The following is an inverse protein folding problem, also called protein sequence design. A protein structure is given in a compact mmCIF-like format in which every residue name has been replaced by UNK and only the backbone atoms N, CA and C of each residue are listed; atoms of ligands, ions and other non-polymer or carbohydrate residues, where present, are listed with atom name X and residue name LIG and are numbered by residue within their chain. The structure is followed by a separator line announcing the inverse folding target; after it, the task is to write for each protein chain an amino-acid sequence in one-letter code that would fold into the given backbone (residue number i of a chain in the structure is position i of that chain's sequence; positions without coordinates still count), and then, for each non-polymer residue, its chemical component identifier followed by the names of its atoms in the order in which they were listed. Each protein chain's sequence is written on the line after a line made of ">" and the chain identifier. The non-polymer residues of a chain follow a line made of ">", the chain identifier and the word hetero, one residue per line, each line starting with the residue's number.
data_IF_582074652040
#
_entry.id   IF_582074652040
#
_cell.length_a   1.000
_cell.length_b   1.000
_cell.length_c   1.000
_cell.angle_alpha   90.00
_cell.angle_beta   90.00
_cell.angle_gamma   90.00
#
_symmetry.space_group_name_H-M   'P 1'
#
loop_
_entity.id
_entity.type
_entity.pdbx_description
1 polymer ?
#
# COMPACT_ATOMS: atom_id res chain seq x y z
N UNK A 1 -40.97 -4.63 -11.13
CA UNK A 1 -40.63 -5.41 -10.34
C UNK A 1 -39.64 -5.61 -9.43
N UNK A 2 -39.35 -6.31 -8.38
CA UNK A 2 -38.69 -6.54 -7.38
C UNK A 2 -37.10 -6.43 -8.16
N UNK A 3 -36.78 -7.00 -9.14
CA UNK A 3 -35.47 -7.06 -9.62
C UNK A 3 -34.61 -5.55 -10.49
N UNK A 4 -35.98 -4.62 -10.65
CA UNK A 4 -35.71 -3.79 -11.37
C UNK A 4 -35.05 -2.28 -10.66
N UNK A 5 -35.75 -2.57 -9.48
CA UNK A 5 -35.48 -1.77 -7.56
C UNK A 5 -34.16 -1.72 -7.46
N UNK A 6 -33.88 -3.37 -7.39
CA UNK A 6 -32.02 -3.93 -6.54
C UNK A 6 -30.87 -3.32 -7.68
N UNK A 7 -31.70 -3.67 -9.18
CA UNK A 7 -30.61 -2.89 -9.80
C UNK A 7 -30.39 -1.48 -9.88
N UNK A 8 -31.23 -0.69 -9.70
CA UNK A 8 -31.39 1.15 -9.41
C UNK A 8 -30.93 0.77 -8.15
N UNK A 9 -31.13 0.41 -7.28
CA UNK A 9 -29.72 0.74 -5.89
C UNK A 9 -28.61 0.48 -6.20
N UNK A 10 -27.86 -0.37 -6.92
CA UNK A 10 -26.57 -0.78 -7.01
C UNK A 10 -26.16 0.43 -8.57
N UNK A 11 -26.96 1.07 -9.14
CA UNK A 11 -26.51 1.85 -9.83
C UNK A 11 -26.82 2.71 -9.58
N UNK A 12 -27.55 3.18 -8.09
CA UNK A 12 -26.98 4.85 -7.48
C UNK A 12 -25.35 4.12 -6.48
N UNK A 13 -25.73 3.77 -5.71
CA UNK A 13 -24.66 3.53 -5.12
C UNK A 13 -23.35 3.11 -5.80
N UNK A 14 -23.08 2.37 -6.84
CA UNK A 14 -22.05 2.23 -7.55
C UNK A 14 -22.10 2.05 -9.49
N UNK A 15 -22.52 3.25 -9.75
CA UNK A 15 -22.95 3.53 -10.99
C UNK A 15 -21.92 2.38 -12.78
N UNK A 16 -20.24 2.60 -11.68
CA UNK A 16 -18.99 1.86 -12.72
C UNK A 16 -19.19 0.78 -12.96
N UNK A 17 -19.68 -0.14 -11.19
CA UNK A 17 -19.62 -1.13 -10.91
C UNK A 17 -20.68 -1.97 -11.93
N UNK A 18 -22.03 -1.27 -11.70
CA UNK A 18 -22.84 -1.94 -12.05
C UNK A 18 -23.32 -2.02 -13.47
N UNK A 19 -22.95 -0.81 -14.34
CA UNK A 19 -22.55 -0.92 -16.02
C UNK A 19 -21.63 -2.12 -16.12
N UNK A 20 -20.62 -2.16 -15.15
CA UNK A 20 -19.36 -3.27 -16.24
C UNK A 20 -19.54 -4.49 -15.62
N UNK A 21 -20.74 -4.89 -14.42
CA UNK A 21 -21.32 -6.15 -14.34
C UNK A 21 -22.49 -6.68 -15.51
N UNK A 22 -23.25 -6.02 -15.73
CA UNK A 22 -24.52 -5.90 -16.62
C UNK A 22 -24.01 -6.61 -18.18
N UNK A 23 -24.73 -6.77 -18.88
CA UNK A 23 -24.93 -7.39 -19.96
C UNK A 23 -24.35 -6.03 -20.92
N UNK A 24 -23.69 -6.56 -22.30
CA UNK A 24 -23.69 -5.66 -23.25
C UNK A 24 -25.23 -5.33 -23.60
N UNK A 25 -24.77 -3.34 -23.67
CA UNK A 25 -25.73 -2.67 -24.14
C UNK A 25 -26.57 -2.27 -22.97
N UNK A 26 -26.55 -2.97 -21.72
CA UNK A 26 -27.11 -2.56 -20.59
C UNK A 26 -28.69 -2.69 -20.79
N UNK A 27 -29.05 -3.94 -20.82
CA UNK A 27 -30.99 -4.15 -21.13
C UNK A 27 -31.87 -3.62 -20.14
N UNK A 28 -31.01 -3.98 -18.36
CA UNK A 28 -31.74 -3.74 -17.74
C UNK A 28 -32.04 -2.08 -17.25
N UNK A 29 -30.65 -1.54 -17.47
CA UNK A 29 -30.70 -0.08 -17.56
C UNK A 29 -31.58 0.47 -18.18
N UNK A 30 -31.92 0.09 -19.70
CA UNK A 30 -32.62 0.51 -20.33
C UNK A 30 -34.11 0.47 -20.27
N UNK A 31 -34.50 -0.69 -18.96
CA UNK A 31 -35.88 -1.08 -18.93
C UNK A 31 -36.18 0.08 -17.72
N UNK A 32 -35.40 0.08 -16.69
CA UNK A 32 -35.22 1.40 -15.56
C UNK A 32 -35.46 2.53 -16.18
N UNK A 33 -34.81 3.00 -17.07
CA UNK A 33 -34.61 4.37 -17.85
C UNK A 33 -36.24 4.39 -18.39
N UNK A 34 -36.61 3.57 -19.37
CA UNK A 34 -38.10 3.31 -19.62
C UNK A 34 -39.09 3.62 -18.67
N UNK A 35 -39.36 3.14 -17.81
CA UNK A 35 -40.24 2.93 -16.71
C UNK A 35 -39.93 4.28 -16.25
N UNK A 36 -38.57 4.67 -15.65
CA UNK A 36 -38.17 6.77 -15.33
C UNK A 36 -39.12 7.33 -16.53
N UNK A 37 -39.06 7.37 -17.62
CA UNK A 37 -39.75 7.99 -19.18
C UNK A 37 -40.99 7.92 -18.20
N UNK A 38 -41.42 7.32 -18.39
CA UNK A 38 -43.08 6.83 -18.23
C UNK A 38 -43.49 7.33 -17.10
N UNK A 39 -42.83 7.47 -15.48
CA UNK A 39 -43.24 8.30 -15.16
C UNK A 39 -43.18 9.98 -15.07
N UNK A 40 -42.09 10.69 -15.74
CA UNK A 40 -42.10 11.73 -16.32
C UNK A 40 -42.99 12.25 -16.85
N UNK A 41 -43.60 10.98 -17.84
CA UNK A 41 -44.57 11.64 -19.02
C UNK A 41 -46.34 11.68 -18.21
N UNK A 42 -46.48 10.48 -17.39
CA UNK A 42 -47.76 10.68 -16.86
C UNK A 42 -47.75 11.41 -15.66
N UNK A 43 -46.55 12.06 -15.39
CA UNK A 43 -47.07 13.49 -14.23
C UNK A 43 -46.57 12.78 -12.90
N UNK A 44 -46.40 11.35 -12.17
CA UNK A 44 -46.38 11.05 -11.52
C UNK A 44 -44.70 11.39 -10.82
N UNK A 45 -44.11 11.81 -11.73
CA UNK A 45 -42.76 12.32 -11.10
C UNK A 45 -42.47 13.81 -11.78
N UNK A 46 -42.86 14.46 -10.45
CA UNK A 46 -42.86 16.29 -10.73
C UNK A 46 -41.85 16.60 -10.93
N UNK A 47 -40.85 16.79 -12.10
CA UNK A 47 -39.78 17.31 -12.32
C UNK A 47 -40.17 18.93 -12.99
N UNK A 48 -39.42 19.99 -12.65
CA UNK A 48 -39.10 21.27 -13.66
C UNK A 48 -39.45 21.07 -15.00
N UNK A 49 -39.97 21.58 -15.91
CA UNK A 49 -40.44 21.48 -17.30
C UNK A 49 -38.37 21.15 -17.63
N UNK A 50 -37.37 22.33 -17.40
CA UNK A 50 -36.18 22.02 -17.81
C UNK A 50 -35.67 20.68 -17.62
N UNK A 51 -35.80 20.80 -15.99
CA UNK A 51 -34.80 18.98 -15.85
C UNK A 51 -35.84 17.83 -16.39
N UNK A 52 -37.23 18.20 -16.54
CA UNK A 52 -37.53 16.63 -17.32
C UNK A 52 -37.25 16.51 -19.07
N UNK A 53 -37.54 18.07 -19.69
CA UNK A 53 -36.42 17.81 -21.11
C UNK A 53 -35.68 17.28 -20.78
N UNK A 54 -34.27 17.54 -19.86
CA UNK A 54 -33.12 17.09 -19.81
C UNK A 54 -32.88 15.78 -19.51
N UNK A 55 -33.80 15.23 -18.73
CA UNK A 55 -33.94 13.74 -18.09
C UNK A 55 -34.33 13.02 -19.44
N UNK A 56 -35.19 13.37 -20.21
CA UNK A 56 -35.75 12.58 -20.70
C UNK A 56 -34.85 12.55 -22.06
N UNK A 57 -34.00 13.81 -22.61
CA UNK A 57 -32.65 13.64 -23.94
C UNK A 57 -31.73 12.64 -23.25
N UNK A 58 -31.54 12.79 -22.14
CA UNK A 58 -30.59 12.08 -21.64
C UNK A 58 -30.91 10.34 -21.57
N UNK A 59 -32.35 10.23 -21.07
CA UNK A 59 -32.69 8.72 -21.38
C UNK A 59 -32.23 8.21 -22.68
N UNK A 60 -33.06 8.62 -23.88
CA UNK A 60 -32.63 8.58 -25.17
C UNK A 60 -31.25 8.75 -25.51
N UNK A 61 -30.01 9.48 -25.42
CA UNK A 61 -29.09 9.43 -25.41
C UNK A 61 -28.92 7.96 -24.94
N UNK A 62 -29.03 7.50 -23.65
CA UNK A 62 -28.67 5.84 -23.46
C UNK A 62 -29.23 5.02 -23.86
N UNK A 63 -30.61 4.89 -23.97
CA UNK A 63 -31.30 3.64 -25.07
C UNK A 63 -30.90 3.80 -26.23
N UNK A 64 -30.16 4.53 -27.11
CA UNK A 64 -29.36 4.81 -28.10
C UNK A 64 -27.71 4.76 -27.99
N UNK A 65 -27.96 3.60 -27.09
CA UNK A 65 -26.54 3.48 -26.90
C UNK A 65 -24.93 3.76 -26.70
N UNK A 66 -24.98 5.11 -26.17
CA UNK A 66 -24.32 5.97 -25.86
C UNK A 66 -23.24 5.62 -24.79
N UNK A 67 -23.53 4.57 -24.32
CA UNK A 67 -22.62 4.31 -23.02
C UNK A 67 -21.56 3.13 -23.33
N UNK A 68 -22.27 2.16 -24.69
CA UNK A 68 -21.62 1.33 -25.08
C UNK A 68 -20.00 1.65 -24.91
N UNK A 69 -19.27 2.30 -25.28
CA UNK A 69 -17.40 2.28 -25.60
C UNK A 69 -17.23 2.70 -23.97
N UNK A 70 -17.87 3.36 -23.07
CA UNK A 70 -17.43 3.20 -21.50
C UNK A 70 -17.79 2.06 -21.28
N UNK A 71 -18.68 1.34 -21.50
CA UNK A 71 -18.67 -0.24 -20.97
C UNK A 71 -17.69 -0.79 -21.34
N UNK A 72 -17.45 -0.91 -22.71
CA UNK A 72 -16.34 -1.62 -23.22
C UNK A 72 -15.08 -1.29 -22.66
N UNK A 73 -14.69 0.16 -22.32
CA UNK A 73 -13.25 0.57 -21.61
C UNK A 73 -13.15 -0.11 -20.45
N UNK A 74 -14.46 0.00 -19.78
CA UNK A 74 -14.08 0.11 -18.44
C UNK A 74 -14.12 -1.65 -18.03
N UNK A 75 -14.71 -2.54 -19.05
CA UNK A 75 -14.53 -3.99 -18.56
C UNK A 75 -13.07 -4.55 -19.30
N UNK A 76 -12.26 -3.09 -20.22
CA UNK A 76 -11.10 -3.70 -20.63
C UNK A 76 -10.20 -2.99 -19.42
N UNK A 77 -9.96 -2.09 -18.76
CA UNK A 77 -9.27 -1.35 -17.31
C UNK A 77 -9.68 -2.65 -16.59
N UNK A 78 -10.90 -3.45 -15.71
CA UNK A 78 -11.03 -4.14 -14.74
C UNK A 78 -10.34 -5.15 -15.25
N UNK A 79 -10.06 -6.05 -16.68
CA UNK A 79 -9.23 -7.45 -16.94
C UNK A 79 -7.82 -6.57 -16.41
N UNK A 80 -7.17 -5.61 -17.42
CA UNK A 80 -5.87 -5.65 -17.14
C UNK A 80 -5.75 -5.38 -15.84
N UNK A 81 -6.48 -4.97 -15.00
CA UNK A 81 -5.97 -4.78 -13.23
C UNK A 81 -5.87 -6.13 -13.22
N UNK A 82 -7.08 -6.78 -13.44
CA UNK A 82 -7.13 -8.50 -12.95
C UNK A 82 -5.77 -9.43 -13.03
N UNK A 83 -5.58 -9.32 -14.20
CA UNK A 83 -4.40 -9.85 -15.05
C UNK A 83 -2.94 -8.93 -14.12
N UNK A 84 -2.90 -7.62 -14.39
CA UNK A 84 -1.31 -7.08 -13.67
C UNK A 84 -1.59 -7.76 -12.07
N UNK A 85 -2.89 -7.70 -11.33
CA UNK A 85 -3.24 -8.42 -10.20
C UNK A 85 -2.50 -10.03 -10.31
N UNK A 86 -2.98 -10.97 -10.67
CA UNK A 86 -3.26 -12.71 -11.06
C UNK A 86 -1.07 -12.74 -11.98
N UNK A 87 -1.04 -12.56 -12.56
CA UNK A 87 -0.12 -12.64 -13.48
C UNK A 87 1.40 -12.96 -12.46
N UNK A 88 1.95 -13.55 -11.84
CA UNK A 88 2.71 -14.12 -11.31
C UNK A 88 3.76 -12.61 -10.74
N UNK A 89 4.01 -11.84 -11.08
CA UNK A 89 4.42 -10.78 -10.50
C UNK A 89 3.99 -10.75 -8.62
N UNK A 90 2.74 -10.26 -8.57
CA UNK A 90 2.34 -10.22 -6.80
C UNK A 90 2.71 -11.55 -6.46
N UNK A 91 3.37 -12.38 -6.50
CA UNK A 91 3.77 -14.38 -5.79
C UNK A 91 5.09 -13.98 -5.95
N UNK A 92 5.75 -13.08 -7.13
CA UNK A 92 7.28 -12.97 -6.69
C UNK A 92 7.29 -11.75 -6.07
N UNK A 93 6.84 -10.55 -6.18
CA UNK A 93 6.62 -9.79 -5.26
C UNK A 93 6.66 -9.71 -3.52
N UNK A 94 5.76 -10.80 -3.61
CA UNK A 94 5.83 -11.20 -2.00
C UNK A 94 6.70 -12.20 -1.74
N UNK A 95 7.45 -13.19 -2.66
CA UNK A 95 8.26 -13.57 -2.33
C UNK A 95 9.38 -12.92 -1.97
N UNK A 96 9.58 -12.38 -3.07
CA UNK A 96 11.05 -11.24 -2.53
C UNK A 96 11.27 -10.47 -1.30
N UNK A 97 9.85 -10.00 -1.26
CA UNK A 97 9.73 -9.63 0.37
C UNK A 97 10.06 -10.39 1.33
N UNK A 98 9.89 -11.62 1.45
CA UNK A 98 10.20 -12.49 2.00
C UNK A 98 11.41 -12.60 2.24
N UNK A 99 12.24 -12.83 1.44
CA UNK A 99 13.66 -13.22 1.29
C UNK A 99 14.42 -12.27 1.84
N UNK A 100 14.00 -10.74 1.20
CA UNK A 100 14.37 -9.69 2.17
C UNK A 100 14.15 -9.41 3.55
N UNK A 101 13.20 -9.67 3.98
CA UNK A 101 13.03 -9.29 5.25
C UNK A 101 13.84 -10.20 6.32
N UNK A 102 13.91 -11.89 5.78
CA UNK A 102 14.91 -12.73 6.13
C UNK A 102 15.76 -12.63 6.30
N UNK A 103 16.71 -12.42 4.88
CA UNK A 103 18.29 -11.45 4.96
C UNK A 103 18.41 -10.57 5.77
N UNK A 104 17.44 -9.54 5.90
CA UNK A 104 17.49 -8.05 6.55
C UNK A 104 17.84 -8.91 8.21
N UNK A 105 17.22 -9.84 8.92
CA UNK A 105 16.77 -9.91 10.12
C UNK A 105 18.75 -11.03 10.93
N UNK A 106 18.81 -11.97 9.59
CA UNK A 106 19.91 -12.48 9.68
C UNK A 106 21.17 -11.55 9.90
N UNK A 107 21.36 -10.56 8.89
CA UNK A 107 22.30 -9.21 8.97
C UNK A 107 22.12 -8.43 10.21
N UNK A 108 21.44 -8.05 10.86
CA UNK A 108 20.72 -7.79 12.41
C UNK A 108 20.76 -8.58 13.05
N UNK A 109 20.75 -9.67 13.59
CA UNK A 109 21.26 -10.96 14.24
C UNK A 109 22.96 -10.56 14.72
N UNK A 110 23.59 -11.06 13.15
CA UNK A 110 24.79 -10.78 12.87
C UNK A 110 25.64 -9.70 13.16
N UNK A 111 25.42 -8.68 13.09
CA UNK A 111 25.84 -7.19 13.58
C UNK A 111 25.79 -6.92 15.37
N UNK A 112 24.40 -7.29 16.07
CA UNK A 112 24.40 -7.19 17.09
C UNK A 112 25.62 -8.58 17.45
N UNK A 113 25.95 -9.57 17.15
CA UNK A 113 26.91 -10.46 18.04
C UNK A 113 27.96 -9.85 17.58
N UNK A 114 28.18 -9.30 16.50
CA UNK A 114 29.79 -8.59 16.54
C UNK A 114 30.30 -7.24 17.54
N UNK A 115 29.02 -6.64 17.36
CA UNK A 115 29.00 -5.02 18.30
C UNK A 115 29.47 -5.66 19.88
N UNK A 116 28.72 -6.86 20.09
CA UNK A 116 28.92 -7.42 21.55
C UNK A 116 30.50 -7.79 21.47
N UNK A 117 30.83 -8.49 20.60
CA UNK A 117 32.56 -8.79 20.76
C UNK A 117 33.14 -7.75 20.77
N UNK A 118 32.95 -6.72 19.69
CA UNK A 118 33.75 -5.16 19.64
C UNK A 118 33.61 -4.65 20.85
N UNK A 119 32.47 -5.04 22.01
CA UNK A 119 33.01 -4.35 22.58
C UNK A 119 33.25 -5.13 24.34
N UNK A 120 33.15 -6.37 24.32
CA UNK A 120 33.86 -7.06 25.13
C UNK A 120 35.36 -6.66 24.79
N UNK A 121 36.24 -7.16 23.77
CA UNK A 121 37.37 -6.73 23.27
C UNK A 121 37.84 -5.58 23.76
N UNK A 122 36.91 -4.18 23.35
CA UNK A 122 37.08 -3.05 23.80
C UNK A 122 37.39 -2.36 25.08
N UNK A 123 36.39 -3.64 26.16
CA UNK A 123 36.67 -3.54 27.48
C UNK A 123 37.62 -3.89 27.87
N UNK A 124 38.15 -5.46 27.54
CA UNK A 124 39.99 -6.01 27.73
C UNK A 124 40.39 -5.70 27.72
N UNK A 125 40.79 -4.70 26.00
CA UNK A 125 42.28 -3.33 25.82
C UNK A 125 42.39 -2.31 27.28
N UNK A 126 40.97 -1.53 27.57
CA UNK A 126 41.10 -0.88 28.24
C UNK A 126 41.85 -1.48 29.81
N UNK A 127 41.27 -2.37 29.93
CA UNK A 127 41.09 -3.33 31.44
C UNK A 127 43.12 -3.03 31.82
N UNK A 128 43.55 -3.42 30.54
CA UNK A 128 44.91 -3.97 30.20
C UNK A 128 45.53 -2.85 30.19
N UNK A 129 45.20 -2.06 29.43
CA UNK A 129 45.82 -0.82 29.23
C UNK A 129 45.95 0.03 30.85
N UNK A 130 44.56 0.17 31.67
CA UNK A 130 44.54 0.73 32.79
C UNK A 130 45.30 -0.46 33.73
N UNK A 131 46.01 -1.42 34.04
CA UNK A 131 46.85 -2.14 34.39
C UNK A 131 48.53 -1.93 34.24
N UNK A 132 48.54 -1.85 32.93
CA UNK A 132 50.31 -1.14 32.48
C UNK A 132 49.99 0.05 32.81
N UNK A 133 49.06 1.26 32.64
CA UNK A 133 49.48 2.38 33.46
C UNK A 133 49.70 2.45 34.97
N UNK A 134 49.00 1.75 35.75
CA UNK A 134 49.39 1.69 37.24
C UNK A 134 50.94 1.01 37.47
N UNK A 135 50.74 0.18 36.77
CA UNK A 135 52.56 -0.86 37.18
C UNK A 135 53.49 0.03 36.66
N UNK A 136 53.16 0.71 35.84
CA UNK A 136 54.11 2.05 35.23
C UNK A 136 54.17 2.80 36.43
N UNK A 137 53.32 3.43 36.99
CA UNK A 137 53.09 5.04 37.95
C UNK A 137 54.11 3.77 38.95
N UNK A 138 53.27 2.86 39.38
CA UNK A 138 54.60 1.92 40.65
C UNK A 138 55.81 2.26 40.01
N UNK A 139 56.33 1.61 39.21
CA UNK A 139 57.72 1.48 38.55
C UNK A 139 58.46 2.71 38.93
N UNK A 140 57.36 3.89 38.40
CA UNK A 140 57.87 4.82 38.57
C UNK A 140 58.55 5.65 39.75
N UNK A 141 57.52 5.17 40.73
CA UNK A 141 57.61 5.59 42.22
C UNK A 141 58.66 4.97 42.84
N UNK A 142 58.32 3.50 42.97
CA UNK A 142 59.39 2.48 43.25
C UNK A 142 60.70 3.10 43.00
N UNK A 143 60.84 3.57 41.85
CA UNK A 143 62.84 3.88 41.44
C UNK A 143 63.04 5.42 41.91
N UNK A 144 62.02 6.31 42.15
CA UNK A 144 62.02 7.57 42.68
C UNK A 144 62.04 7.18 44.66
N UNK A 145 61.70 6.53 44.85
CA UNK A 145 61.77 6.42 45.92
C UNK A 145 63.10 5.54 46.65
N UNK A 146 63.79 4.98 45.53
CA UNK A 146 64.76 4.33 46.20
C UNK A 146 66.06 5.06 45.27
N UNK A 147 66.46 6.05 44.60
CA UNK A 147 67.46 6.51 43.93
C UNK A 147 67.42 7.65 43.69
N UNK A 148 65.97 9.08 44.98
CA UNK A 148 65.54 10.05 44.22
C UNK A 148 65.86 10.32 43.16
N UNK A 149 65.20 10.00 42.03
CA UNK A 149 65.35 10.73 40.91
C UNK A 149 64.12 10.08 39.77
N UNK A 150 63.47 11.19 39.41
CA UNK A 150 62.16 11.17 39.12
C UNK A 150 62.64 10.49 37.35
N UNK A 151 62.22 9.76 36.72
CA UNK A 151 61.82 8.41 36.19
C UNK A 151 60.70 8.35 34.98
N UNK A 152 60.33 8.81 33.83
CA UNK A 152 59.45 8.37 33.21
C UNK A 152 59.50 7.40 32.66
N UNK A 153 58.58 6.46 32.47
CA UNK A 153 58.84 5.05 31.51
C UNK A 153 57.90 6.12 30.18
N UNK A 154 58.34 5.71 28.84
CA UNK A 154 57.09 5.99 28.15
C UNK A 154 56.16 4.59 27.29
#
# INVERSE_FOLDING_TARGET
>A
TSQEIDYLEKYIENPFTAITKEKPNYPILKQILKILNGLLETGKLKLKSDKKRKAQDTIKKINNNSLIKLQEKSIANINQKQNLLTSTILAEITRKKTELQEQNRKIKARKSRIDAHALVKKNKYNQIKNQIDKNKKLIEKNIFDSIEKTIKIE
#
